data_IF_047232280796
#
_entry.id   IF_047232280796
#
_cell.length_a   1.000
_cell.length_b   1.000
_cell.length_c   1.000
_cell.angle_alpha   90.00
_cell.angle_beta   90.00
_cell.angle_gamma   90.00
#
_symmetry.space_group_name_H-M   'P 1'
#
loop_
_entity.id
_entity.type
_entity.pdbx_description
1 polymer ?
#
# COMPACT_ATOMS: atom_id res chain seq x y z
N UNK A 1 -13.65 3.97 -0.30
CA UNK A 1 -14.74 2.20 -0.20
C UNK A 1 -15.98 2.33 -0.05
N UNK A 2 -16.79 1.46 -0.81
CA UNK A 2 -18.07 1.24 -0.93
C UNK A 2 -18.68 0.71 0.34
N UNK A 3 -19.28 1.09 0.97
CA UNK A 3 -20.18 1.02 2.14
C UNK A 3 -21.37 0.29 2.15
N UNK A 4 -22.49 0.55 1.00
CA UNK A 4 -23.24 0.56 0.62
C UNK A 4 -23.66 0.72 -0.82
N UNK A 5 -25.01 0.20 -1.24
CA UNK A 5 -25.29 1.15 -3.03
C UNK A 5 -25.33 2.45 -2.70
N UNK A 6 -25.42 3.31 -1.83
CA UNK A 6 -25.75 4.67 -1.50
C UNK A 6 -24.54 4.99 -1.11
N UNK A 7 -23.74 4.45 -0.94
CA UNK A 7 -22.65 5.20 0.66
C UNK A 7 -21.32 4.81 0.32
N UNK A 8 -20.49 5.73 0.51
CA UNK A 8 -18.99 5.32 0.39
C UNK A 8 -18.26 6.10 1.16
N UNK A 9 -16.70 5.47 1.99
CA UNK A 9 -16.48 6.79 2.53
C UNK A 9 -14.88 6.48 1.79
N UNK A 10 -14.24 7.66 2.26
CA UNK A 10 -12.84 8.23 1.98
C UNK A 10 -11.96 7.68 2.62
N UNK A 11 -10.67 6.94 2.07
CA UNK A 11 -9.83 6.25 3.03
C UNK A 11 -8.73 7.47 3.22
N UNK A 12 -8.22 6.84 4.21
CA UNK A 12 -7.43 7.40 4.68
C UNK A 12 -6.00 7.81 4.06
N UNK A 13 -5.80 9.13 3.88
CA UNK A 13 -4.82 9.66 2.89
C UNK A 13 -3.50 10.38 3.35
N UNK A 14 -2.48 9.41 3.63
CA UNK A 14 -1.08 10.25 3.82
C UNK A 14 0.00 10.37 2.89
N UNK A 15 0.75 11.01 3.11
CA UNK A 15 1.99 11.16 2.08
C UNK A 15 3.15 10.58 2.98
N UNK A 16 3.75 9.40 2.37
CA UNK A 16 4.69 8.57 2.60
C UNK A 16 6.22 9.19 2.83
N UNK A 17 6.94 9.09 4.25
CA UNK A 17 8.13 9.57 3.74
C UNK A 17 9.26 8.54 3.70
N UNK A 18 9.89 8.57 2.69
CA UNK A 18 11.09 7.80 2.54
C UNK A 18 11.94 7.62 3.45
N UNK A 19 12.29 6.28 4.24
CA UNK A 19 13.43 6.34 4.81
C UNK A 19 14.43 4.62 4.77
N UNK A 20 15.14 5.08 5.87
CA UNK A 20 16.62 3.89 5.01
C UNK A 20 16.71 3.57 6.31
N UNK A 21 16.99 2.05 7.20
CA UNK A 21 17.22 1.44 7.94
C UNK A 21 18.72 0.69 7.45
N UNK A 22 20.17 1.58 8.04
CA UNK A 22 21.42 0.86 7.97
C UNK A 22 21.36 -0.35 9.00
N UNK A 23 22.25 -1.45 8.65
CA UNK A 23 23.10 -2.42 10.05
C UNK A 23 24.42 -1.93 10.36
N UNK A 24 24.54 -1.10 11.40
CA UNK A 24 25.43 -0.63 11.80
C UNK A 24 26.64 -2.00 12.99
N UNK A 25 25.95 -3.19 13.05
CA UNK A 25 26.49 -4.21 13.26
C UNK A 25 27.61 -4.97 12.22
N UNK A 26 26.88 -5.07 11.43
CA UNK A 26 27.61 -5.28 9.83
C UNK A 26 28.69 -4.49 9.17
N UNK A 27 28.64 -3.09 9.58
CA UNK A 27 29.66 -2.19 8.78
C UNK A 27 30.98 -2.00 9.83
N UNK A 28 30.99 -2.70 10.68
CA UNK A 28 32.16 -2.98 11.72
C UNK A 28 33.07 -4.27 10.67
N UNK A 29 32.44 -5.04 9.94
CA UNK A 29 33.02 -6.40 9.16
C UNK A 29 33.48 -6.04 7.74
N UNK A 30 33.17 -4.68 7.25
CA UNK A 30 33.10 -3.98 6.13
C UNK A 30 32.08 -4.35 4.93
N UNK A 31 31.02 -4.83 5.72
CA UNK A 31 29.25 -4.76 5.20
C UNK A 31 28.42 -4.28 5.36
N UNK A 32 28.45 -3.53 4.59
CA UNK A 32 26.88 -2.64 4.55
C UNK A 32 25.57 -3.06 3.71
N UNK A 33 24.89 -3.10 4.80
CA UNK A 33 23.32 -3.35 4.23
C UNK A 33 22.93 -2.05 4.84
N UNK A 34 21.67 -1.63 3.49
CA UNK A 34 20.61 -0.85 4.08
C UNK A 34 19.45 -1.02 3.35
N UNK A 35 18.07 -0.86 4.48
CA UNK A 35 16.85 -1.27 3.87
C UNK A 35 16.00 -0.17 3.72
N UNK A 36 15.51 0.49 2.80
CA UNK A 36 14.69 1.37 1.61
C UNK A 36 13.42 1.31 2.29
N UNK A 37 12.63 2.10 2.93
CA UNK A 37 11.47 1.62 3.35
C UNK A 37 10.17 3.43 2.60
N UNK A 38 9.42 2.98 2.86
CA UNK A 38 8.14 4.44 2.96
C UNK A 38 7.01 3.91 4.29
N UNK A 39 6.98 5.01 4.91
CA UNK A 39 6.70 5.47 5.84
C UNK A 39 5.18 6.01 6.47
N UNK A 40 4.02 5.75 6.96
CA UNK A 40 3.44 6.45 7.12
C UNK A 40 2.98 6.15 8.22
N UNK A 41 2.00 7.50 9.34
CA UNK A 41 2.18 7.40 10.37
C UNK A 41 0.84 6.58 11.08
N UNK A 42 0.91 6.78 12.12
CA UNK A 42 -0.04 5.68 12.59
C UNK A 42 -0.22 4.15 12.62
N UNK A 43 -0.36 3.74 13.67
CA UNK A 43 -0.40 1.89 13.36
C UNK A 43 -1.56 1.41 12.52
N UNK A 44 -2.64 1.77 12.85
CA UNK A 44 -3.49 1.87 12.06
C UNK A 44 -4.22 2.94 11.44
N UNK A 45 -5.25 2.14 10.27
CA UNK A 45 -6.19 3.45 9.43
C UNK A 45 -7.57 3.57 10.29
N UNK A 46 -8.05 4.98 10.34
CA UNK A 46 -9.26 4.93 10.92
C UNK A 46 -10.27 4.34 10.21
N UNK A 47 -10.63 3.99 8.97
CA UNK A 47 -11.03 3.50 7.81
C UNK A 47 -11.04 1.73 7.91
N UNK A 48 -11.68 1.35 8.49
CA UNK A 48 -11.75 -0.57 8.98
C UNK A 48 -12.78 -0.68 7.69
N UNK A 49 -12.53 -1.90 7.31
CA UNK A 49 -13.19 -2.54 6.47
C UNK A 49 -13.49 -4.18 7.59
N UNK A 50 -14.70 -4.77 7.52
CA UNK A 50 -15.16 -5.40 8.06
C UNK A 50 -14.09 -7.15 7.05
N UNK A 51 -13.99 -7.73 7.91
CA UNK A 51 -13.83 -9.65 7.14
C UNK A 51 -14.89 -10.06 5.82
N UNK A 52 -15.71 -9.46 6.20
CA UNK A 52 -17.19 -9.75 4.85
C UNK A 52 -16.17 -9.69 3.11
N UNK A 53 -15.75 -10.38 2.38
CA UNK A 53 -15.50 -9.87 0.68
C UNK A 53 -16.46 -9.93 0.47
N UNK A 54 -16.79 -9.49 -0.93
CA UNK A 54 -16.01 -8.52 -1.76
C UNK A 54 -15.62 -7.20 -1.15
N UNK A 55 -13.78 -6.62 -0.83
CA UNK A 55 -14.00 -5.79 -0.59
C UNK A 55 -14.14 -4.41 -1.26
N UNK A 56 -14.72 -3.39 -1.67
CA UNK A 56 -15.18 -2.72 -3.13
C UNK A 56 -14.74 -1.35 -3.09
N UNK A 57 -14.16 -0.66 -4.11
CA UNK A 57 -13.52 0.68 -3.73
C UNK A 57 -13.72 1.35 -5.20
N UNK A 58 -14.48 2.38 -5.23
CA UNK A 58 -14.05 3.15 -6.40
C UNK A 58 -13.51 4.12 -6.38
N UNK A 59 -12.28 3.93 -7.32
CA UNK A 59 -11.26 4.56 -7.60
C UNK A 59 -11.11 5.47 -8.59
N UNK A 60 -10.82 6.86 -8.23
CA UNK A 60 -11.20 7.91 -9.33
C UNK A 60 -9.69 8.44 -9.90
N UNK A 61 -9.77 8.09 -11.34
CA UNK A 61 -8.39 8.31 -12.37
C UNK A 61 -9.27 9.77 -13.43
N UNK A 62 -8.37 9.75 -14.27
CA UNK A 62 -8.72 10.73 -15.29
C UNK A 62 -9.02 10.47 -16.06
N UNK A 63 -9.28 9.38 -16.49
CA UNK A 63 -9.65 8.31 -18.19
C UNK A 63 -9.53 6.65 -17.30
N UNK A 64 -10.33 5.99 -17.75
CA UNK A 64 -10.08 4.74 -17.56
C UNK A 64 -10.41 3.64 -18.69
N UNK A 65 -9.32 3.83 -19.45
CA UNK A 65 -8.98 3.22 -21.14
C UNK A 65 -8.49 2.57 -20.65
N UNK A 66 -6.92 2.70 -19.82
CA UNK A 66 -6.02 1.89 -19.50
C UNK A 66 -6.36 0.53 -18.59
N UNK A 67 -5.35 -0.50 -18.74
CA UNK A 67 -4.97 -1.31 -17.99
C UNK A 67 -5.73 -0.83 -16.23
N UNK A 68 -6.82 -1.58 -15.63
CA UNK A 68 -6.33 -1.09 -13.81
C UNK A 68 -5.42 -1.54 -12.92
N UNK A 69 -4.65 -2.45 -13.66
CA UNK A 69 -3.54 -3.11 -13.43
C UNK A 69 -2.30 -2.54 -13.31
N UNK A 70 -2.06 -1.80 -14.41
CA UNK A 70 -1.20 -0.53 -14.44
C UNK A 70 -1.54 0.10 -13.83
N UNK A 71 -2.07 0.49 -13.76
CA UNK A 71 -2.99 2.23 -13.06
C UNK A 71 -2.92 2.12 -11.07
N UNK A 72 -3.41 0.95 -10.93
CA UNK A 72 -3.78 0.65 -9.40
C UNK A 72 -2.34 -0.24 -8.87
N UNK A 73 -2.09 0.48 -7.68
CA UNK A 73 -1.38 -1.10 -6.66
C UNK A 73 -1.67 -0.76 -5.49
N UNK A 74 -1.97 -2.43 -4.80
CA UNK A 74 -2.53 -2.63 -3.51
C UNK A 74 -1.45 -3.24 -2.81
N UNK A 75 -1.00 -3.06 -1.47
CA UNK A 75 0.13 -3.78 -1.07
C UNK A 75 0.06 -3.65 0.76
N UNK A 76 -0.05 -4.88 1.11
CA UNK A 76 0.16 -4.67 3.02
C UNK A 76 1.43 -3.77 3.19
N UNK A 77 1.03 -3.42 4.27
CA UNK A 77 2.00 -2.67 5.28
C UNK A 77 2.44 -3.48 6.50
N UNK A 78 3.70 -3.47 7.47
CA UNK A 78 3.79 -3.89 8.41
C UNK A 78 3.98 -3.27 9.45
N UNK A 79 3.08 -3.04 10.07
CA UNK A 79 2.88 -2.08 11.45
C UNK A 79 3.86 -2.20 12.53
N UNK A 80 5.20 -0.82 13.13
CA UNK A 80 6.09 -1.16 14.06
C UNK A 80 5.50 -0.25 14.90
N UNK A 81 4.54 -0.84 16.46
CA UNK A 81 4.13 -0.55 17.11
C UNK A 81 4.94 0.22 17.87
N UNK A 82 6.20 -0.18 18.25
CA UNK A 82 6.99 0.96 18.99
C UNK A 82 7.21 2.14 18.37
N UNK A 83 7.21 2.73 17.61
CA UNK A 83 7.64 3.92 16.65
C UNK A 83 6.39 4.39 16.07
N UNK A 84 4.89 4.15 16.81
CA UNK A 84 3.73 4.01 15.77
C UNK A 84 3.81 4.64 14.59
N UNK A 85 3.81 3.46 13.70
CA UNK A 85 3.98 3.82 12.41
C UNK A 85 3.70 2.97 11.37
N UNK A 86 3.38 2.35 9.92
CA UNK A 86 3.44 1.44 9.38
C UNK A 86 4.07 1.77 8.17
N UNK A 87 4.99 0.66 7.81
CA UNK A 87 6.39 0.52 6.31
C UNK A 87 5.73 -0.33 5.48
N UNK A 88 6.13 0.36 4.39
CA UNK A 88 6.74 -0.96 3.37
C UNK A 88 8.16 -0.83 2.83
N UNK A 89 8.98 -1.89 2.37
CA UNK A 89 10.15 -2.20 2.22
C UNK A 89 10.09 -1.91 0.49
N UNK A 90 10.59 -0.85 0.36
CA UNK A 90 11.09 -0.50 -1.15
C UNK A 90 12.02 -1.24 -2.06
N UNK A 91 13.25 -2.21 -0.63
CA UNK A 91 14.25 -2.82 -1.54
C UNK A 91 15.50 -2.79 -0.35
N UNK A 92 16.61 -3.79 -0.57
CA UNK A 92 17.66 -3.74 0.49
C UNK A 92 19.04 -3.88 -0.58
N UNK A 93 20.03 -3.04 -0.33
CA UNK A 93 20.78 -2.51 -0.90
C UNK A 93 22.16 -3.19 -0.24
N UNK A 94 22.83 -4.35 -0.60
CA UNK A 94 24.34 -4.88 -0.21
C UNK A 94 25.34 -4.36 -0.69
N UNK A 95 26.66 -4.62 0.03
CA UNK A 95 28.15 -3.84 -0.62
C UNK A 95 28.37 -4.25 -1.84
N UNK A 96 27.59 -5.37 -2.38
CA UNK A 96 27.91 -6.15 -3.62
C UNK A 96 26.55 -6.46 -4.72
N UNK A 97 25.32 -6.21 -3.88
CA UNK A 97 24.25 -6.96 -4.45
C UNK A 97 23.07 -5.46 -4.06
N UNK A 98 22.47 -5.17 -5.14
CA UNK A 98 20.61 -4.51 -4.80
C UNK A 98 20.04 -5.51 -5.18
N UNK A 99 19.09 -6.08 -4.22
CA UNK A 99 17.50 -6.23 -4.60
C UNK A 99 16.85 -5.71 -4.86
N UNK A 100 16.16 -5.40 -5.95
CA UNK A 100 14.84 -4.88 -6.30
C UNK A 100 13.63 -5.04 -5.72
N UNK A 101 12.68 -4.51 -5.65
CA UNK A 101 11.14 -3.84 -4.66
C UNK A 101 10.71 -5.74 -4.99
N UNK A 102 10.32 -5.70 -3.54
CA UNK A 102 9.79 -7.49 -2.96
C UNK A 102 8.39 -6.64 -2.83
N UNK A 103 7.72 -6.38 -3.53
CA UNK A 103 6.37 -5.18 -2.69
C UNK A 103 5.68 -6.55 -3.22
N UNK A 104 5.04 -7.37 -2.18
CA UNK A 104 3.52 -8.65 -2.68
C UNK A 104 2.49 -7.36 -2.55
N UNK A 105 2.29 -6.92 -4.26
CA UNK A 105 1.31 -6.82 -4.56
C UNK A 105 -0.05 -7.88 -4.56
N UNK A 106 -1.13 -7.03 -3.66
CA UNK A 106 -2.63 -7.69 -3.65
C UNK A 106 -3.53 -7.79 -5.46
N UNK A 107 -3.37 -9.10 -5.36
CA UNK A 107 -4.53 -8.85 -6.74
C UNK A 107 -5.50 -8.77 -6.45
N UNK A 108 -6.54 -8.17 -7.52
CA UNK A 108 -7.98 -7.16 -7.59
C UNK A 108 -8.25 -7.36 -8.84
N UNK A 109 -10.01 -7.71 -8.32
CA UNK A 109 -10.92 -7.72 -10.26
C UNK A 109 -10.93 -5.92 -10.29
N UNK A 110 -10.86 -5.75 -11.39
CA UNK A 110 -11.16 -4.46 -12.02
C UNK A 110 -12.70 -4.49 -13.15
N UNK A 111 -13.34 -3.03 -12.95
CA UNK A 111 -13.96 -2.73 -13.87
C UNK A 111 -14.29 -1.47 -14.14
N UNK A 112 -14.27 -0.74 -15.24
CA UNK A 112 -14.62 0.39 -15.64
C UNK A 112 -16.33 0.84 -14.78
N UNK A 113 -16.06 1.97 -14.00
CA UNK A 113 -17.00 2.83 -13.21
C UNK A 113 -17.17 4.07 -14.08
N UNK A 114 -18.03 4.72 -14.60
CA UNK A 114 -18.30 5.59 -15.62
C UNK A 114 -17.08 5.75 -16.29
N UNK A 115 -17.24 6.78 -16.56
CA UNK A 115 -15.82 7.47 -17.61
C UNK A 115 -14.66 8.02 -16.84
N UNK A 116 -14.33 8.00 -15.16
CA UNK A 116 -13.41 8.49 -14.76
C UNK A 116 -13.11 7.96 -13.83
N UNK A 117 -13.31 6.68 -13.38
CA UNK A 117 -13.60 5.37 -12.24
C UNK A 117 -13.18 4.42 -12.79
N UNK A 118 -12.68 3.46 -11.91
CA UNK A 118 -12.73 2.26 -11.93
C UNK A 118 -13.66 1.54 -10.77
N UNK A 119 -13.88 0.51 -10.74
CA UNK A 119 -14.43 -0.54 -9.72
C UNK A 119 -13.55 -1.37 -9.59
N UNK A 120 -13.01 -1.88 -8.41
CA UNK A 120 -12.36 -2.62 -8.11
C UNK A 120 -12.58 -3.88 -6.42
N UNK A 121 -12.60 -5.21 -6.77
CA UNK A 121 -13.04 -5.83 -5.99
C UNK A 121 -11.69 -6.38 -5.49
N UNK A 122 -11.50 -6.92 -3.90
CA UNK A 122 -10.54 -7.08 -3.15
C UNK A 122 -11.77 -8.54 -1.99
N UNK A 123 -11.08 -9.70 -3.27
CA UNK A 123 -12.28 -11.14 -2.94
C UNK A 123 -11.11 -12.05 -1.78
N UNK A 124 -9.93 -11.78 -1.65
CA UNK A 124 -9.57 -12.55 -0.12
C UNK A 124 -8.32 -11.88 0.21
N UNK A 125 -8.89 -11.24 0.85
CA UNK A 125 -7.59 -9.99 1.96
C UNK A 125 -7.78 -10.63 3.67
N UNK A 126 -6.66 -10.77 3.69
CA UNK A 126 -6.67 -11.51 5.25
C UNK A 126 -6.73 -10.14 6.15
N UNK A 127 -6.96 -9.95 8.07
CA UNK A 127 -6.95 -9.10 8.79
C UNK A 127 -5.47 -8.31 8.34
N UNK A 128 -5.39 -7.28 8.40
CA UNK A 128 -4.34 -6.74 8.35
C UNK A 128 -4.44 -4.90 7.97
N UNK A 129 -3.09 -4.10 7.88
CA UNK A 129 -3.43 -2.80 6.94
C UNK A 129 -2.54 -3.21 5.59
N UNK A 130 -3.35 -2.04 4.81
CA UNK A 130 -3.14 -1.83 3.19
C UNK A 130 -3.01 -0.63 2.87
N UNK A 131 -2.74 -0.20 1.85
CA UNK A 131 -2.34 0.91 0.93
C UNK A 131 -3.06 0.80 -0.37
N UNK A 132 -3.82 1.48 -1.16
CA UNK A 132 -3.79 2.11 -2.56
C UNK A 132 -3.06 2.71 -2.87
N UNK A 133 -2.51 3.13 -4.35
CA UNK A 133 -1.78 3.87 -4.95
C UNK A 133 -1.76 3.85 -6.21
N UNK A 134 -2.00 5.28 -7.12
CA UNK A 134 -2.39 5.31 -8.10
C UNK A 134 -0.92 5.59 -9.32
N UNK A 135 -1.32 5.03 -10.10
CA UNK A 135 0.00 5.39 -11.73
C UNK A 135 1.69 5.30 -10.62
N UNK A 136 2.03 4.44 -10.23
CA UNK A 136 3.03 4.25 -9.30
C UNK A 136 3.79 5.17 -8.31
N UNK A 137 2.87 5.97 -8.52
CA UNK A 137 2.75 7.44 -6.72
C UNK A 137 3.57 6.03 -5.85
N UNK A 138 4.52 6.91 -5.44
CA UNK A 138 5.68 6.36 -3.84
C UNK A 138 5.27 7.37 -2.63
N UNK A 139 4.61 8.36 -2.61
CA UNK A 139 4.78 8.65 -1.47
C UNK A 139 2.85 9.65 -1.62
N UNK A 140 2.02 9.07 -2.13
CA UNK A 140 0.42 8.99 -1.70
C UNK A 140 -0.19 8.22 -1.55
N UNK A 141 -0.46 7.65 -0.08
CA UNK A 141 -1.11 6.47 0.02
C UNK A 141 -2.33 6.52 0.43
N UNK A 142 -3.19 5.79 -0.49
CA UNK A 142 -4.82 5.84 0.68
C UNK A 142 -4.41 4.89 1.56
N UNK A 143 -5.22 4.71 2.74
CA UNK A 143 -5.05 3.25 3.73
C UNK A 143 -6.11 3.16 4.01
N UNK A 144 -6.24 1.97 4.47
CA UNK A 144 -7.19 0.92 4.71
C UNK A 144 -7.07 -0.34 5.74
N UNK A 145 -7.50 -0.58 6.88
CA UNK A 145 -7.51 -1.69 7.56
C UNK A 145 -8.59 -2.63 7.70
N UNK A 146 -8.33 -3.98 7.52
CA UNK A 146 -9.11 -4.98 7.49
C UNK A 146 -8.82 -6.02 8.75
N UNK A 147 -10.17 -5.79 9.44
CA UNK A 147 -10.48 -6.63 10.74
C UNK A 147 -10.81 -8.04 10.40
#
# INVERSE_FOLDING_TARGET
MVRDNSSGEQLEKQKAASASKADIGAALFGVSKARGMNVVNGIESPVRAGSEAPLKFIVRVKENDRDPVEVINIFRLEQDVKKERRTIVKGTVNFNQTTGLNIGFIPFEASRYGQSSYLIELTEVASGEYAITLDGSRDVFNLFGVD
#
